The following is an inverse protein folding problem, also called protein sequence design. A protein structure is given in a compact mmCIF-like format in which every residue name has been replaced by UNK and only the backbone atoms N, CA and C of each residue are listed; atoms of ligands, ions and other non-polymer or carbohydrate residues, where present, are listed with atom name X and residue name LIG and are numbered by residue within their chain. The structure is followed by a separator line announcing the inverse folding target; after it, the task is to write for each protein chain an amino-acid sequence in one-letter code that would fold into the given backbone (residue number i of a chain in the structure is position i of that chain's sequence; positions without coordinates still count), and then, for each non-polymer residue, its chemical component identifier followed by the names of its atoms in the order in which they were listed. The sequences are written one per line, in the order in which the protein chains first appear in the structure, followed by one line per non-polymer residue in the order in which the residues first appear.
data_IF_144145502625
#
_entry.id   IF_144145502625
#
_cell.length_a   1.000
_cell.length_b   1.000
_cell.length_c   1.000
_cell.angle_alpha   90.00
_cell.angle_beta   90.00
_cell.angle_gamma   90.00
#
_symmetry.space_group_name_H-M   'P 1'
#
loop_
_entity.id
_entity.type
_entity.pdbx_description
1 polymer ?
#
# COMPACT_ATOMS: atom_id res chain seq x y z
N UNK A 1 9.62 23.35 9.80
CA UNK A 1 9.65 23.54 8.70
C UNK A 1 9.17 21.89 7.93
N UNK A 2 8.35 21.43 7.46
CA UNK A 2 7.83 20.75 6.85
C UNK A 2 9.12 20.87 5.57
N UNK A 3 9.97 19.37 5.39
CA UNK A 3 10.57 19.76 4.13
C UNK A 3 9.56 19.78 2.64
N UNK A 4 9.65 20.73 1.34
CA UNK A 4 8.96 20.93 0.39
C UNK A 4 8.24 19.42 -0.39
N UNK A 5 7.16 18.94 -0.36
CA UNK A 5 6.83 17.70 -0.51
C UNK A 5 7.54 17.47 -2.16
N UNK A 6 7.98 16.10 -2.65
CA UNK A 6 8.96 15.67 -3.52
C UNK A 6 7.42 14.81 -4.36
N UNK A 7 7.39 15.12 -5.09
CA UNK A 7 6.41 14.18 -5.95
C UNK A 7 7.34 13.04 -6.70
N UNK A 8 6.95 11.92 -6.31
CA UNK A 8 7.22 10.54 -7.20
C UNK A 8 7.82 10.99 -9.22
N UNK A 9 8.48 10.47 -9.85
CA UNK A 9 9.43 10.90 -10.66
C UNK A 9 7.57 10.39 -11.96
N UNK A 10 7.00 8.98 -11.02
CA UNK A 10 5.43 7.83 -11.32
C UNK A 10 4.25 9.04 -10.84
N UNK A 11 4.49 9.92 -10.83
CA UNK A 11 2.99 10.41 -10.93
C UNK A 11 2.49 11.21 -12.47
N UNK A 12 4.20 11.11 -13.27
CA UNK A 12 3.56 11.84 -14.34
C UNK A 12 3.90 10.60 -15.39
N UNK A 13 3.42 10.82 -16.43
CA UNK A 13 3.88 9.90 -17.20
C UNK A 13 5.28 9.97 -17.66
N UNK A 14 5.97 8.58 -17.34
CA UNK A 14 7.36 7.75 -17.31
C UNK A 14 7.55 6.91 -18.39
N UNK A 15 8.82 6.81 -19.14
CA UNK A 15 8.81 6.05 -19.72
C UNK A 15 8.89 4.72 -19.53
N UNK A 16 9.29 4.56 -18.15
CA UNK A 16 8.65 2.77 -17.88
C UNK A 16 7.21 2.36 -17.71
N UNK A 17 6.18 3.36 -17.57
CA UNK A 17 5.05 3.21 -18.34
C UNK A 17 4.37 2.16 -19.25
N UNK A 18 5.21 3.16 -20.44
CA UNK A 18 4.82 2.68 -21.57
C UNK A 18 6.10 1.41 -22.02
N UNK A 19 7.17 1.25 -20.94
CA UNK A 19 7.58 -0.17 -21.02
C UNK A 19 7.27 -1.34 -20.61
N UNK A 20 6.48 -0.98 -19.52
CA UNK A 20 5.33 -2.04 -19.17
C UNK A 20 4.32 -2.36 -19.69
N UNK A 21 3.89 -1.42 -20.34
CA UNK A 21 2.71 -1.99 -21.01
C UNK A 21 3.10 -2.63 -22.51
N UNK A 22 4.46 -1.80 -23.05
CA UNK A 22 5.04 -2.62 -24.33
C UNK A 22 4.94 -4.02 -23.68
N UNK A 23 5.61 -4.40 -22.54
CA UNK A 23 6.41 -5.65 -22.42
C UNK A 23 5.19 -6.68 -22.18
N UNK A 24 4.18 -6.30 -21.57
CA UNK A 24 3.02 -6.94 -21.36
C UNK A 24 2.23 -7.53 -22.35
N UNK A 25 1.83 -6.91 -22.97
CA UNK A 25 1.53 -7.12 -24.60
C UNK A 25 2.07 -8.03 -25.67
N UNK A 26 3.42 -7.49 -25.71
CA UNK A 26 4.56 -8.50 -26.12
C UNK A 26 4.61 -10.18 -25.78
N UNK A 27 4.59 -10.13 -24.35
CA UNK A 27 5.23 -11.06 -23.66
C UNK A 27 3.73 -11.96 -23.39
N UNK A 28 2.20 -11.41 -23.83
CA UNK A 28 1.02 -11.68 -23.24
C UNK A 28 0.97 -11.87 -22.13
N UNK A 29 1.38 -11.25 -20.86
CA UNK A 29 1.58 -11.56 -19.75
C UNK A 29 1.24 -10.32 -18.88
N UNK A 30 0.90 -10.44 -17.69
CA UNK A 30 0.45 -9.63 -16.80
C UNK A 30 1.27 -8.82 -15.82
N UNK A 31 2.54 -9.79 -15.60
CA UNK A 31 3.67 -9.52 -14.86
C UNK A 31 4.72 -9.33 -16.11
N UNK A 32 5.72 -8.15 -15.86
CA UNK A 32 6.61 -8.18 -16.47
C UNK A 32 7.80 -7.14 -15.66
N UNK A 33 8.78 -7.29 -16.81
CA UNK A 33 10.26 -6.18 -16.32
C UNK A 33 10.14 -6.54 -14.82
N UNK A 34 11.24 -7.26 -14.05
CA UNK A 34 11.55 -7.91 -12.77
C UNK A 34 12.68 -7.01 -12.59
N UNK A 35 12.59 -6.14 -11.54
CA UNK A 35 12.87 -5.33 -11.14
C UNK A 35 13.75 -5.96 -9.42
N UNK A 36 14.80 -6.33 -9.70
CA UNK A 36 15.31 -6.82 -7.68
C UNK A 36 16.00 -5.99 -7.13
N UNK A 37 15.46 -5.43 -5.87
CA UNK A 37 15.95 -4.64 -5.34
C UNK A 37 16.56 -5.66 -3.81
N UNK A 38 17.51 -4.70 -3.08
CA UNK A 38 17.65 -4.90 -1.53
C UNK A 38 17.05 -3.50 -0.91
N UNK A 39 16.31 -4.02 0.19
CA UNK A 39 15.53 -3.04 0.98
C UNK A 39 16.17 -3.13 2.27
N UNK A 40 16.91 -1.70 2.64
CA UNK A 40 16.74 -1.57 4.18
C UNK A 40 15.91 -0.72 4.65
N UNK A 41 15.13 -1.19 6.00
CA UNK A 41 14.28 -0.51 6.87
C UNK A 41 14.53 -0.08 8.35
N UNK A 42 15.15 1.20 8.74
CA UNK A 42 15.30 1.20 10.34
C UNK A 42 14.27 1.85 10.72
N UNK A 43 14.45 1.66 12.19
CA UNK A 43 13.65 2.26 13.30
C UNK A 43 14.31 2.51 14.26
N UNK A 44 14.81 3.85 14.66
CA UNK A 44 15.21 4.59 16.07
C UNK A 44 14.61 5.23 16.92
N UNK A 45 14.01 4.52 18.18
CA UNK A 45 13.68 5.10 19.39
C UNK A 45 15.08 5.87 20.13
N UNK A 46 14.40 7.40 20.07
CA UNK A 46 15.08 8.51 20.50
C UNK A 46 15.59 8.36 22.04
N UNK A 47 17.04 9.21 21.83
CA UNK A 47 17.60 8.63 23.72
C UNK A 47 16.98 8.96 24.63
N UNK A 48 16.59 8.17 25.57
CA UNK A 48 15.86 8.20 27.28
C UNK A 48 14.42 8.49 27.00
N UNK A 49 13.62 8.54 25.52
CA UNK A 49 12.59 8.05 25.19
C UNK A 49 11.67 6.89 26.08
N UNK A 50 12.72 5.77 26.59
CA UNK A 50 12.31 5.08 27.64
C UNK A 50 13.36 4.74 28.53
N UNK A 51 13.41 4.34 29.57
CA UNK A 51 13.75 5.04 30.89
C UNK A 51 15.39 3.42 30.57
N UNK A 52 16.57 3.82 31.17
CA UNK A 52 17.72 2.91 30.93
C UNK A 52 16.98 1.44 31.48
N UNK A 53 17.78 0.46 30.97
CA UNK A 53 17.65 -1.07 31.33
C UNK A 53 15.81 -2.02 31.00
N UNK A 54 14.73 -0.81 30.64
CA UNK A 54 13.67 -1.00 30.21
C UNK A 54 13.56 -1.83 28.69
N UNK A 55 12.95 -2.48 28.42
CA UNK A 55 12.58 -3.00 27.12
C UNK A 55 12.13 -2.24 25.89
N UNK A 56 12.69 -2.45 24.85
CA UNK A 56 11.65 -1.65 23.91
C UNK A 56 11.33 -2.80 23.17
N UNK A 57 10.54 -2.90 22.29
CA UNK A 57 9.96 -3.78 21.54
C UNK A 57 9.32 -2.73 20.09
N UNK A 58 9.74 -3.21 19.16
CA UNK A 58 9.78 -2.55 17.64
C UNK A 58 8.84 -3.71 17.00
N UNK A 59 8.32 -3.48 15.92
CA UNK A 59 7.99 -4.30 15.04
C UNK A 59 8.28 -3.25 13.36
N UNK A 60 8.80 -4.10 12.80
CA UNK A 60 9.65 -3.03 11.22
C UNK A 60 8.59 -3.80 9.80
N UNK A 61 7.98 -3.17 9.29
CA UNK A 61 7.34 -3.35 7.80
C UNK A 61 8.23 -4.61 7.21
N UNK A 62 7.15 -5.67 6.69
CA UNK A 62 8.03 -6.43 6.54
C UNK A 62 7.38 -7.29 4.87
N UNK A 63 7.49 -7.59 3.68
CA UNK A 63 6.77 -7.61 2.64
C UNK A 63 6.34 -9.40 2.91
N UNK A 64 5.56 -9.58 2.50
CA UNK A 64 5.17 -11.36 2.01
C UNK A 64 4.96 -11.12 0.42
N UNK A 65 4.66 -12.53 0.08
CA UNK A 65 5.09 -12.82 -1.59
C UNK A 65 3.57 -12.63 -2.08
N UNK A 66 3.34 -11.73 -3.15
CA UNK A 66 2.16 -11.64 -3.95
C UNK A 66 2.78 -11.86 -5.61
N UNK A 67 1.89 -13.30 -5.33
CA UNK A 67 1.92 -13.46 -6.90
C UNK A 67 1.92 -12.57 -8.11
N UNK A 68 2.91 -12.67 -9.08
CA UNK A 68 2.50 -11.53 -9.77
C UNK A 68 2.99 -10.21 -9.35
N UNK A 69 3.38 -9.66 -8.58
CA UNK A 69 3.54 -8.66 -7.85
C UNK A 69 4.93 -8.55 -6.99
N UNK A 70 5.23 -9.42 -6.24
CA UNK A 70 6.29 -9.46 -5.34
C UNK A 70 6.96 -10.68 -4.87
N UNK A 71 8.09 -11.31 -5.16
CA UNK A 71 8.55 -12.51 -5.16
C UNK A 71 9.96 -12.85 -5.28
N UNK A 72 10.01 -13.84 -4.41
CA UNK A 72 11.88 -14.02 -4.29
C UNK A 72 12.39 -13.05 -2.83
N UNK A 73 11.21 -12.82 -2.23
CA UNK A 73 11.83 -12.30 -0.65
C UNK A 73 12.88 -13.02 0.01
N UNK A 74 13.87 -12.68 0.86
CA UNK A 74 14.79 -13.34 1.02
C UNK A 74 15.39 -12.35 2.43
N UNK A 75 15.23 -12.66 3.45
CA UNK A 75 16.02 -11.90 4.39
C UNK A 75 17.41 -12.70 4.40
N UNK A 76 18.02 -10.75 4.35
CA UNK A 76 19.90 -10.52 4.40
C UNK A 76 19.84 -10.31 6.06
N UNK A 77 19.60 -9.43 6.87
CA UNK A 77 20.26 -9.10 8.02
C UNK A 77 19.25 -8.28 8.83
N UNK A 78 19.49 -8.37 10.37
CA UNK A 78 18.94 -7.26 11.11
C UNK A 78 19.68 -7.04 12.10
N UNK A 79 19.37 -5.94 13.10
CA UNK A 79 20.09 -5.28 14.15
C UNK A 79 18.74 -5.22 15.05
N UNK A 80 18.90 -5.43 16.49
CA UNK A 80 19.51 -6.82 16.15
C UNK A 80 19.63 -7.99 15.96
N UNK A 81 20.60 -8.93 15.95
CA UNK A 81 20.71 -10.16 15.50
C UNK A 81 19.52 -10.78 16.05
N UNK A 82 18.98 -10.91 17.06
CA UNK A 82 18.03 -11.92 17.60
C UNK A 82 16.82 -10.66 16.76
N UNK A 83 15.65 -11.70 16.10
CA UNK A 83 14.39 -11.31 15.95
C UNK A 83 13.53 -12.45 15.53
N UNK A 84 12.18 -11.83 15.40
CA UNK A 84 11.20 -12.87 15.09
C UNK A 84 10.54 -12.14 13.73
N UNK A 85 10.42 -13.46 12.74
CA UNK A 85 9.57 -12.57 11.70
C UNK A 85 8.09 -13.82 11.63
N UNK A 86 6.95 -12.39 11.52
CA UNK A 86 5.76 -12.79 11.41
C UNK A 86 5.71 -13.44 10.15
N UNK A 87 4.81 -14.84 10.64
CA UNK A 87 3.94 -15.93 9.60
C UNK A 87 4.06 -15.61 8.38
N UNK A 88 3.97 -16.08 7.26
CA UNK A 88 3.71 -15.73 5.83
C UNK A 88 2.02 -15.01 5.04
N UNK A 89 1.03 -15.60 6.38
CA UNK A 89 -0.49 -15.19 5.95
C UNK A 89 -0.50 -13.58 6.40
N UNK A 90 0.46 -13.48 7.37
CA UNK A 90 0.48 -12.69 8.12
C UNK A 90 -0.07 -11.17 7.02
N UNK A 91 -1.09 -10.47 6.90
CA UNK A 91 -1.16 -9.62 6.27
C UNK A 91 -0.51 -8.06 6.03
N UNK A 92 -0.36 -7.78 7.61
CA UNK A 92 0.38 -6.43 7.86
C UNK A 92 1.65 -7.65 8.79
N UNK A 93 2.47 -8.24 7.53
CA UNK A 93 4.03 -8.77 8.42
C UNK A 93 4.65 -7.77 8.48
N UNK A 94 5.70 -8.46 10.03
CA UNK A 94 6.59 -7.44 10.12
C UNK A 94 7.48 -8.09 10.56
N UNK A 95 9.15 -7.78 11.02
CA UNK A 95 9.77 -7.92 11.85
C UNK A 95 9.93 -7.63 12.84
N UNK A 96 9.50 -8.55 14.26
CA UNK A 96 9.57 -8.25 15.23
C UNK A 96 11.19 -8.42 16.47
N UNK A 97 11.02 -7.28 17.26
CA UNK A 97 12.27 -7.21 17.91
C UNK A 97 12.52 -6.71 19.11
N UNK A 98 13.20 -7.09 20.21
CA UNK A 98 13.09 -6.50 21.42
C UNK A 98 14.76 -6.32 21.80
N UNK A 99 15.34 -4.64 22.68
CA UNK A 99 16.26 -4.45 22.86
C UNK A 99 16.18 -3.56 24.51
N UNK A 100 17.34 -3.94 25.26
CA UNK A 100 17.25 -3.00 26.27
C UNK A 100 17.78 -1.77 25.85
N UNK A 101 16.89 -0.34 26.48
CA UNK A 101 17.23 1.02 26.69
C UNK A 101 18.50 1.40 26.67
N UNK A 102 19.68 2.39 26.45
CA UNK A 102 20.55 2.84 27.47
C UNK A 102 20.68 4.21 27.65
N UNK A 103 20.89 4.75 28.61
CA UNK A 103 20.95 5.99 29.19
C UNK A 103 21.81 7.09 28.41
N UNK A 104 21.13 7.82 27.64
CA UNK A 104 21.52 8.74 26.53
C UNK A 104 22.04 8.31 24.64
N UNK A 105 21.52 6.79 24.95
CA UNK A 105 21.73 6.39 23.21
C UNK A 105 20.59 5.90 22.71
N UNK A 106 20.40 6.23 21.33
CA UNK A 106 19.34 6.08 20.80
C UNK A 106 19.16 4.51 20.34
N UNK A 107 17.93 3.68 20.81
CA UNK A 107 17.77 2.77 20.69
C UNK A 107 17.56 2.16 19.27
N UNK A 108 18.33 1.34 18.47
CA UNK A 108 17.94 0.90 16.96
C UNK A 108 17.83 -0.14 16.33
N UNK A 109 16.54 -0.05 15.39
CA UNK A 109 16.23 -1.91 14.68
C UNK A 109 16.38 -1.32 13.74
N UNK A 110 16.66 -2.48 12.65
CA UNK A 110 16.96 -3.09 11.45
C UNK A 110 16.68 -3.86 10.64
N UNK A 111 15.83 -3.91 9.29
CA UNK A 111 15.83 -5.32 8.57
C UNK A 111 16.73 -4.98 7.33
N UNK A 112 17.27 -6.08 6.60
CA UNK A 112 17.83 -6.11 5.83
C UNK A 112 17.18 -6.93 4.65
N UNK A 113 16.33 -7.24 3.39
CA UNK A 113 15.73 -8.10 2.47
C UNK A 113 15.90 -7.81 1.11
N UNK A 114 16.00 -8.93 0.41
CA UNK A 114 15.99 -8.56 -1.46
C UNK A 114 14.65 -9.70 -1.46
N UNK A 115 13.81 -8.78 -2.81
CA UNK A 115 12.72 -8.66 -3.24
C UNK A 115 12.89 -8.42 -4.51
N UNK A 116 12.09 -9.36 -5.70
CA UNK A 116 11.94 -9.18 -7.10
C UNK A 116 10.40 -8.45 -7.11
N UNK A 117 10.34 -7.62 -7.27
CA UNK A 117 9.55 -6.55 -8.21
C UNK A 117 9.28 -6.67 -9.40
N UNK A 118 7.99 -6.93 -9.87
CA UNK A 118 7.29 -6.70 -10.99
C UNK A 118 6.78 -5.56 -11.48
N UNK A 119 6.67 -4.86 -12.77
CA UNK A 119 5.81 -3.61 -13.27
C UNK A 119 4.46 -5.15 -13.67
N UNK A 120 3.21 -4.66 -13.84
CA UNK A 120 2.15 -5.09 -13.85
C UNK A 120 1.59 -4.18 -14.98
N UNK A 121 0.65 -5.13 -15.68
CA UNK A 121 -0.33 -4.57 -16.42
C UNK A 121 -1.71 -5.50 -17.45
N UNK A 122 -2.44 -4.86 -17.30
CA UNK A 122 -3.67 -6.12 -17.58
C UNK A 122 -4.42 -5.00 -18.91
N UNK A 123 -4.59 -5.63 -19.78
CA UNK A 123 -4.99 -5.26 -21.24
C UNK A 123 -6.10 -5.45 -20.93
N UNK A 124 -7.30 -4.99 -20.34
CA UNK A 124 -8.82 -5.16 -20.58
C UNK A 124 -9.70 -4.87 -21.36
N UNK A 125 -10.06 -5.92 -22.20
CA UNK A 125 -11.31 -5.96 -22.99
C UNK A 125 -12.87 -5.86 -22.32
N UNK A 126 -13.63 -4.70 -22.08
CA UNK A 126 -14.75 -4.43 -21.62
C UNK A 126 -15.89 -5.33 -21.96
N UNK A 127 -15.53 -5.51 -23.26
CA UNK A 127 -16.50 -6.47 -23.92
C UNK A 127 -17.01 -8.04 -23.03
N UNK A 128 -15.45 -8.79 -22.60
CA UNK A 128 -15.21 -9.70 -22.03
C UNK A 128 -15.87 -9.87 -21.00
N UNK A 129 -15.85 -8.92 -20.01
CA UNK A 129 -16.13 -8.82 -18.45
C UNK A 129 -17.23 -9.14 -18.11
N UNK A 130 -17.63 -9.83 -16.99
CA UNK A 130 -18.43 -10.59 -16.49
C UNK A 130 -18.35 -9.76 -15.19
N UNK A 131 -19.75 -10.05 -14.38
CA UNK A 131 -19.53 -9.86 -12.82
C UNK A 131 -19.24 -11.02 -12.20
N UNK A 132 -18.21 -11.02 -11.25
CA UNK A 132 -17.59 -12.06 -10.37
C UNK A 132 -18.38 -13.00 -9.49
N UNK A 133 -18.60 -14.15 -10.07
CA UNK A 133 -19.19 -14.82 -8.81
C UNK A 133 -18.58 -14.62 -7.26
N UNK A 134 -19.17 -14.76 -6.59
CA UNK A 134 -18.79 -14.05 -4.83
C UNK A 134 -18.73 -15.35 -4.52
N UNK A 135 -17.29 -16.27 -4.66
CA UNK A 135 -16.79 -16.91 -3.50
C UNK A 135 -16.75 -16.86 -1.85
N UNK A 136 -16.70 -17.86 -1.35
CA UNK A 136 -16.27 -17.64 -0.06
C UNK A 136 -15.12 -16.79 0.01
N UNK A 137 -13.71 -17.11 -0.78
CA UNK A 137 -12.51 -16.38 -0.67
C UNK A 137 -12.58 -14.78 -1.45
N UNK A 138 -14.02 -14.55 -1.78
CA UNK A 138 -14.06 -13.00 -2.83
C UNK A 138 -14.97 -12.37 -1.86
N UNK A 139 -16.02 -12.81 -0.75
CA UNK A 139 -16.96 -12.20 -0.09
C UNK A 139 -16.72 -11.50 0.76
N UNK A 140 -15.57 -11.49 1.61
CA UNK A 140 -14.86 -10.31 2.39
C UNK A 140 -14.62 -9.23 1.88
N UNK A 141 -14.62 -9.62 -0.21
CA UNK A 141 -13.97 -7.90 -0.66
C UNK A 141 -14.78 -7.37 -1.20
N UNK A 142 -16.52 -8.16 -0.93
CA UNK A 142 -17.53 -7.01 -1.40
C UNK A 142 -18.42 -6.66 -0.12
N UNK A 143 -17.87 -7.15 1.05
CA UNK A 143 -18.69 -6.82 2.38
C UNK A 143 -17.76 -5.20 3.12
N UNK A 144 -18.90 -4.94 3.90
CA UNK A 144 -18.13 -4.02 4.56
C UNK A 144 -17.93 -4.53 5.58
N UNK A 145 -16.53 -3.20 5.93
CA UNK A 145 -15.63 -3.55 6.97
C UNK A 145 -15.43 -2.26 7.61
N UNK A 146 -16.20 -1.75 8.91
CA UNK A 146 -16.54 -0.77 10.16
C UNK A 146 -14.68 -0.75 10.68
N UNK A 147 -14.24 0.10 10.72
CA UNK A 147 -15.09 1.42 11.04
C UNK A 147 -14.82 2.12 9.44
N UNK A 148 -14.05 1.59 8.45
CA UNK A 148 -13.74 2.24 7.56
C UNK A 148 -14.29 2.07 6.10
N UNK A 149 -14.78 0.69 5.77
CA UNK A 149 -15.23 0.07 4.77
C UNK A 149 -17.13 -0.03 5.19
N UNK A 150 -17.46 1.29 5.15
CA UNK A 150 -18.73 1.57 5.55
C UNK A 150 -19.90 2.12 4.47
N UNK A 151 -21.24 1.45 3.93
CA UNK A 151 -21.93 1.69 2.81
C UNK A 151 -23.16 3.14 3.12
N UNK A 152 -22.36 4.12 4.08
CA UNK A 152 -23.46 5.30 4.26
C UNK A 152 -24.17 5.68 3.30
N UNK A 153 -25.68 6.61 4.03
CA UNK A 153 -26.34 6.78 2.58
C UNK A 153 -26.04 7.69 1.85
N UNK A 154 -24.60 8.92 1.92
CA UNK A 154 -23.98 9.53 1.20
C UNK A 154 -22.95 8.92 0.01
N UNK A 155 -22.43 7.61 0.87
CA UNK A 155 -21.75 7.25 -0.30
C UNK A 155 -22.74 6.13 -1.83
N UNK A 156 -23.59 5.81 -0.88
CA UNK A 156 -24.43 5.43 -1.79
C UNK A 156 -25.12 6.08 -2.91
N UNK A 157 -25.94 7.23 -2.53
CA UNK A 157 -26.17 8.39 -2.99
C UNK A 157 -24.55 9.13 -4.39
N UNK A 158 -24.00 9.25 -3.54
CA UNK A 158 -22.51 9.49 -4.71
C UNK A 158 -22.20 8.69 -5.87
N UNK A 159 -22.35 7.19 -5.26
CA UNK A 159 -22.23 5.85 -6.35
C UNK A 159 -23.39 6.15 -7.43
N UNK A 160 -24.33 6.10 -6.96
CA UNK A 160 -25.74 6.14 -8.09
C UNK A 160 -25.62 7.26 -8.54
N UNK A 161 -25.06 8.42 -8.48
CA UNK A 161 -25.13 9.43 -9.52
C UNK A 161 -23.76 9.63 -9.91
N UNK A 162 -22.61 8.64 -9.82
CA UNK A 162 -21.41 8.39 -10.36
C UNK A 162 -21.69 7.08 -11.58
N UNK A 163 -22.43 6.18 -11.06
CA UNK A 163 -22.31 4.74 -11.73
C UNK A 163 -23.65 5.17 -12.74
N UNK A 164 -24.74 5.40 -12.23
CA UNK A 164 -25.71 5.91 -13.24
C UNK A 164 -26.73 4.57 -13.37
N UNK A 165 -26.45 4.43 -14.76
CA UNK A 165 -27.29 3.41 -15.36
C UNK A 165 -26.37 1.80 -15.78
N UNK A 166 -24.99 2.12 -15.61
CA UNK A 166 -23.83 1.55 -16.37
C UNK A 166 -24.26 0.35 -15.33
N UNK A 167 -23.81 -1.09 -16.08
CA UNK A 167 -24.06 -2.44 -15.76
C UNK A 167 -22.68 -3.26 -15.70
N UNK A 168 -21.48 -2.74 -16.62
CA UNK A 168 -20.21 -3.35 -16.68
C UNK A 168 -19.46 -3.24 -15.59
N UNK A 169 -19.09 -4.03 -15.14
CA UNK A 169 -18.05 -3.91 -13.74
C UNK A 169 -16.63 -3.44 -13.84
N UNK A 170 -16.23 -3.18 -15.46
CA UNK A 170 -15.26 -2.35 -15.49
C UNK A 170 -15.28 -1.08 -15.72
N UNK A 171 -16.41 -0.97 -16.66
CA UNK A 171 -16.89 0.78 -16.87
C UNK A 171 -17.65 1.04 -15.79
N UNK A 172 -18.16 0.42 -15.09
CA UNK A 172 -18.24 0.75 -12.98
C UNK A 172 -16.93 1.58 -12.36
N UNK A 173 -16.21 0.71 -12.40
CA UNK A 173 -14.50 0.73 -11.84
C UNK A 173 -13.98 1.74 -13.16
N UNK A 174 -14.07 2.25 -14.11
CA UNK A 174 -13.59 3.16 -14.77
C UNK A 174 -13.94 4.88 -14.16
N UNK A 175 -15.11 4.57 -14.04
CA UNK A 175 -16.50 5.89 -13.49
C UNK A 175 -16.17 6.19 -12.17
N UNK A 176 -16.20 5.01 -11.41
CA UNK A 176 -15.54 5.43 -9.91
C UNK A 176 -13.63 5.76 -9.71
N UNK A 177 -13.23 5.40 -10.30
CA UNK A 177 -11.78 5.80 -10.08
C UNK A 177 -11.80 7.01 -10.72
N UNK A 178 -12.12 7.51 -12.00
CA UNK A 178 -12.31 8.65 -12.24
C UNK A 178 -12.82 9.88 -11.69
N UNK A 179 -13.88 9.35 -10.62
CA UNK A 179 -14.56 10.21 -9.78
C UNK A 179 -13.81 10.67 -8.44
N UNK A 180 -13.01 9.62 -7.88
CA UNK A 180 -12.30 9.51 -6.71
C UNK A 180 -11.01 10.83 -6.99
N UNK A 181 -10.42 10.16 -8.14
CA UNK A 181 -9.37 11.04 -9.06
C UNK A 181 -9.22 12.32 -9.03
N UNK A 182 -10.65 13.21 -9.30
CA UNK A 182 -10.82 14.38 -9.14
C UNK A 182 -10.43 14.64 -7.75
N UNK A 183 -10.60 14.29 -6.53
CA UNK A 183 -10.36 14.41 -5.20
C UNK A 183 -9.25 14.91 -5.27
N UNK A 184 -8.99 16.77 -4.88
CA UNK A 184 -7.52 16.75 -4.92
C UNK A 184 -6.52 16.21 -3.97
N UNK A 185 -5.60 15.80 -4.23
CA UNK A 185 -4.69 15.65 -3.28
C UNK A 185 -4.02 16.70 -1.94
N UNK A 186 -4.53 16.09 -1.33
CA UNK A 186 -3.98 17.22 0.25
C UNK A 186 -3.75 16.61 1.40
N UNK A 187 -2.34 17.72 2.02
CA UNK A 187 -2.04 16.81 3.55
C UNK A 187 -3.07 16.04 4.01
N UNK A 188 -2.41 15.00 5.15
CA UNK A 188 -2.86 13.82 5.47
C UNK A 188 -3.67 14.31 6.99
N UNK A 189 -4.56 13.83 7.58
CA UNK A 189 -5.20 14.02 8.82
C UNK A 189 -4.59 12.53 9.25
N UNK A 190 -4.19 12.54 10.58
CA UNK A 190 -3.90 11.16 10.94
C UNK A 190 -4.70 10.06 10.94
N UNK A 191 -4.52 8.79 10.52
CA UNK A 191 -5.92 8.13 10.40
C UNK A 191 -6.61 7.48 11.76
N UNK A 192 -5.90 7.60 12.45
CA UNK A 192 -5.74 7.11 14.44
C UNK A 192 -7.61 8.34 14.73
N UNK A 193 -7.07 9.22 14.04
CA UNK A 193 -7.61 10.23 14.55
C UNK A 193 -9.22 10.44 13.70
N UNK A 194 -9.61 9.64 12.65
CA UNK A 194 -10.58 9.38 11.88
C UNK A 194 -11.59 8.54 12.06
N UNK A 195 -12.55 8.18 12.44
CA UNK A 195 -13.89 7.51 12.79
C UNK A 195 -14.16 6.69 11.52
N UNK A 196 -14.48 7.25 10.15
CA UNK A 196 -14.80 6.48 9.15
C UNK A 196 -13.88 7.28 7.87
N UNK A 197 -12.65 7.04 7.73
CA UNK A 197 -11.69 7.12 6.59
C UNK A 197 -12.46 7.33 5.13
N UNK A 198 -13.00 6.43 4.35
CA UNK A 198 -14.24 6.81 2.98
C UNK A 198 -15.10 7.63 3.14
N UNK A 199 -16.02 7.82 4.31
CA UNK A 199 -16.77 8.80 4.37
C UNK A 199 -15.86 10.66 4.66
N UNK A 200 -14.83 10.61 5.48
CA UNK A 200 -14.23 11.79 5.28
C UNK A 200 -13.43 11.89 4.22
N UNK A 201 -12.86 11.04 3.17
CA UNK A 201 -12.79 11.52 2.02
C UNK A 201 -13.65 11.86 1.12
N UNK A 202 -15.05 11.54 0.97
CA UNK A 202 -15.85 12.02 0.24
C UNK A 202 -16.40 13.57 0.62
N UNK A 203 -16.20 13.97 2.37
CA UNK A 203 -16.72 15.34 2.36
C UNK A 203 -15.84 16.21 2.53
N UNK A 204 -13.89 15.81 2.68
CA UNK A 204 -13.19 16.85 3.17
C UNK A 204 -13.18 17.77 2.29
N UNK A 205 -13.34 17.35 0.58
CA UNK A 205 -12.94 18.15 -0.29
C UNK A 205 -11.60 18.44 -1.34
N UNK A 206 -10.75 17.21 0.15
CA UNK A 206 -9.00 16.20 -0.27
C UNK A 206 -8.92 15.43 0.46
N UNK A 207 -8.22 14.68 -0.04
CA UNK A 207 -7.52 13.51 0.46
C UNK A 207 -6.19 13.31 0.20
N UNK A 208 -5.22 12.11 1.09
CA UNK A 208 -4.41 11.60 0.52
C UNK A 208 -4.72 10.21 -0.31
N UNK A 209 -3.56 9.44 -0.33
CA UNK A 209 -3.14 8.06 -1.01
C UNK A 209 -4.08 7.28 -0.62
N UNK A 210 -4.27 6.73 1.01
CA UNK A 210 -4.70 5.72 2.23
C UNK A 210 -6.21 6.65 1.57
N UNK A 211 -7.13 7.78 2.18
CA UNK A 211 -7.80 7.99 2.27
C UNK A 211 -8.97 8.15 0.85
N UNK A 212 -7.93 8.20 -0.20
CA UNK A 212 -8.70 7.95 -2.06
C UNK A 212 -8.17 6.30 -1.86
N UNK A 213 -7.83 5.58 -1.30
CA UNK A 213 -7.66 4.13 -2.05
C UNK A 213 -8.65 3.49 -1.44
N UNK A 214 -9.10 4.22 0.31
CA UNK A 214 -10.50 3.34 1.17
C UNK A 214 -11.32 4.03 0.89
N UNK A 215 -11.40 5.00 0.24
CA UNK A 215 -12.75 5.98 -0.66
C UNK A 215 -13.37 4.85 -1.63
N UNK A 216 -12.32 4.70 -2.83
CA UNK A 216 -12.33 3.60 -4.07
C UNK A 216 -12.52 2.29 -3.99
N UNK A 217 -12.06 1.71 -2.60
CA UNK A 217 -12.57 0.60 -2.30
C UNK A 217 -14.08 -0.04 -1.73
N UNK A 218 -14.63 1.39 -0.82
CA UNK A 218 -15.77 0.99 -0.55
C UNK A 218 -16.75 1.43 -1.68
N UNK A 219 -16.49 2.21 -2.39
CA UNK A 219 -17.53 2.44 -3.54
C UNK A 219 -17.08 0.97 -4.63
N UNK A 220 -16.51 0.53 -4.91
CA UNK A 220 -16.25 -0.60 -5.85
C UNK A 220 -17.17 -1.74 -5.02
N UNK A 221 -16.72 -2.06 -3.90
CA UNK A 221 -17.84 -3.13 -2.81
C UNK A 221 -18.86 -3.02 -2.78
N UNK A 222 -19.57 -1.69 -2.75
CA UNK A 222 -20.91 -1.19 -2.95
C UNK A 222 -21.33 -1.68 -3.88
N UNK A 223 -20.72 -1.80 -5.08
CA UNK A 223 -21.41 -1.95 -6.47
C UNK A 223 -20.90 -3.57 -7.09
N UNK A 224 -21.15 -4.25 -5.72
CA UNK A 224 -20.43 -5.94 -5.74
C UNK A 224 -19.19 -6.29 -6.82
N UNK A 225 -18.25 -5.38 -6.93
CA UNK A 225 -16.62 -5.60 -7.42
C UNK A 225 -15.71 -5.58 -6.14
N UNK A 226 -15.47 -7.17 -6.36
CA UNK A 226 -14.17 -7.10 -5.16
C UNK A 226 -13.23 -6.37 -5.14
N UNK A 227 -12.94 -5.20 -3.99
CA UNK A 227 -11.91 -4.58 -4.03
C UNK A 227 -11.05 -4.82 -2.60
N UNK A 228 -9.49 -4.50 -2.28
CA UNK A 228 -8.81 -4.41 -1.28
C UNK A 228 -7.56 -3.73 -1.21
N UNK A 229 -7.08 -3.42 0.29
CA UNK A 229 -5.98 -2.35 0.01
C UNK A 229 -4.67 -2.65 0.11
N UNK A 230 -3.75 -2.04 -0.11
CA UNK A 230 -2.46 -2.15 -0.23
C UNK A 230 -1.66 -1.46 0.46
N UNK A 231 -0.87 -1.01 0.78
CA UNK A 231 0.30 0.04 1.26
C UNK A 231 1.44 -0.80 1.73
N UNK A 232 2.33 0.61 1.19
CA UNK A 232 3.70 -0.03 1.54
C UNK A 232 4.72 1.63 1.05
N UNK A 233 5.77 1.13 0.20
CA UNK A 233 6.90 2.28 0.05
C UNK A 233 7.25 1.98 -1.38
N UNK A 234 7.00 3.40 -1.88
CA UNK A 234 7.36 4.11 -3.23
C UNK A 234 9.09 4.49 -3.15
N UNK A 235 9.73 3.84 -4.20
CA UNK A 235 10.91 4.87 -3.98
C UNK A 235 11.39 4.59 -5.90
N UNK A 236 12.63 5.47 -5.92
CA UNK A 236 13.05 5.56 -7.39
C UNK A 236 14.50 5.52 -7.25
N UNK A 237 15.02 4.90 -8.53
CA UNK A 237 16.64 4.67 -8.61
C UNK A 237 17.21 6.32 -8.20
N UNK A 238 16.76 7.76 -8.15
CA UNK A 238 17.19 8.98 -7.89
C UNK A 238 17.54 9.07 -6.29
N UNK A 239 17.31 8.15 -5.36
CA UNK A 239 17.04 8.23 -4.36
C UNK A 239 15.99 8.13 -3.76
N UNK A 240 14.57 8.27 -4.55
CA UNK A 240 13.44 9.84 -4.14
C UNK A 240 12.80 8.36 -3.26
N UNK A 241 12.04 8.64 -2.05
CA UNK A 241 11.44 7.06 -1.45
C UNK A 241 10.03 7.89 -0.86
N UNK A 242 8.88 7.89 -0.31
CA UNK A 242 7.77 8.19 0.38
C UNK A 242 6.88 6.78 0.33
N UNK A 243 6.19 6.91 1.79
CA UNK A 243 4.84 5.97 1.82
C UNK A 243 3.72 6.31 0.76
N UNK A 244 3.41 5.13 0.62
CA UNK A 244 2.42 5.30 -0.34
C UNK A 244 1.35 3.95 -0.01
N UNK A 245 0.14 4.76 -0.45
CA UNK A 245 -1.28 3.58 -0.43
C UNK A 245 -1.87 3.17 -1.81
N UNK A 246 -2.16 2.31 -2.07
CA UNK A 246 -2.86 1.83 -3.40
C UNK A 246 -4.19 0.33 -3.07
N UNK A 247 -4.57 -0.08 -3.96
CA UNK A 247 -5.28 -1.32 -3.95
C UNK A 247 -5.44 -2.39 -5.17
N UNK A 248 -5.90 -3.07 -4.54
CA UNK A 248 -6.41 -4.17 -5.88
C UNK A 248 -8.28 -4.13 -5.92
N UNK A 249 -8.82 -4.07 -7.41
CA UNK A 249 -9.91 -4.33 -7.93
C UNK A 249 -10.13 -6.35 -8.41
N UNK A 250 -10.73 -7.06 -8.69
CA UNK A 250 -11.10 -8.02 -9.37
C UNK A 250 -11.91 -7.96 -10.05
N UNK A 251 -11.70 -8.08 -11.60
CA UNK A 251 -12.55 -8.04 -12.77
C UNK A 251 -12.24 -9.49 -13.30
N UNK A 252 -13.52 -9.85 -13.41
CA UNK A 252 -13.65 -11.35 -14.15
C UNK A 252 -13.91 -11.41 -15.73
N UNK A 253 -12.69 -11.94 -16.33
CA UNK A 253 -12.67 -12.89 -16.34
C UNK A 253 -11.02 -13.08 -16.05
N UNK A 254 -10.40 -11.82 -15.60
CA UNK A 254 -9.03 -11.51 -15.44
C UNK A 254 -8.13 -11.82 -13.80
N UNK A 255 -9.38 -11.53 -13.26
CA UNK A 255 -8.64 -11.69 -11.36
C UNK A 255 -8.34 -10.33 -10.80
N UNK A 256 -7.36 -10.60 -9.69
CA UNK A 256 -7.19 -9.64 -8.87
C UNK A 256 -6.28 -8.56 -9.97
N UNK A 257 -6.30 -6.98 -10.49
CA UNK A 257 -5.58 -6.45 -10.64
C UNK A 257 -5.40 -5.30 -10.11
N UNK A 258 -3.92 -4.44 -9.61
CA UNK A 258 -3.73 -3.25 -9.46
C UNK A 258 -4.67 -2.33 -9.39
N UNK A 259 -5.20 -0.98 -8.65
CA UNK A 259 -5.37 0.38 -8.96
C UNK A 259 -4.58 1.32 -8.28
N UNK A 260 -4.33 2.50 -8.63
CA UNK A 260 -3.86 3.12 -8.19
C UNK A 260 -4.34 4.73 -8.11
N UNK A 261 -5.59 5.21 -7.32
CA UNK A 261 -6.21 6.07 -7.55
C UNK A 261 -5.60 7.69 -6.79
N UNK A 262 -4.22 7.65 -6.71
CA UNK A 262 -3.75 8.63 -6.21
C UNK A 262 -2.41 9.44 -7.28
N UNK A 263 -2.15 8.16 -8.04
CA UNK A 263 -1.77 8.93 -8.91
C UNK A 263 -2.38 8.74 -10.21
N UNK A 264 -3.63 8.15 -10.32
CA UNK A 264 -4.85 8.96 -10.99
C UNK A 264 -4.35 8.47 -12.69
N UNK A 265 -5.43 9.43 -13.21
CA UNK A 265 -4.88 9.27 -14.82
C UNK A 265 -3.81 10.31 -15.25
N UNK A 266 -2.56 9.52 -15.86
CA UNK A 266 -1.25 10.46 -16.14
C UNK A 266 -1.74 11.22 -17.57
N UNK A 267 -1.35 12.81 -18.12
CA UNK A 267 -0.83 13.36 -19.07
C UNK A 267 0.01 12.61 -20.13
N UNK A 268 -0.80 11.97 -20.88
CA UNK A 268 -0.22 11.06 -22.05
C UNK A 268 -1.19 11.01 -23.36
N UNK A 269 -1.17 10.95 -24.33
CA UNK A 269 -1.50 11.11 -25.35
C UNK A 269 -2.40 9.65 -25.63
N UNK A 270 -1.17 8.84 -24.95
CA UNK A 270 -1.73 6.72 -25.31
C UNK A 270 -2.74 6.53 -24.40
N UNK A 271 -3.78 6.11 -24.15
CA UNK A 271 -4.63 5.50 -23.71
C UNK A 271 -4.07 4.86 -22.56
N UNK A 272 -3.44 3.93 -23.32
CA UNK A 272 -2.47 2.54 -22.47
C UNK A 272 -1.79 3.56 -20.85
N UNK A 273 -1.48 4.36 -21.66
CA UNK A 273 -0.77 5.37 -20.79
C UNK A 273 -1.07 5.57 -19.56
N UNK A 274 -2.25 7.12 -20.34
CA UNK A 274 -2.61 7.83 -19.73
C UNK A 274 -3.67 7.10 -18.54
N UNK A 275 -4.65 5.67 -18.80
CA UNK A 275 -5.23 5.05 -17.54
C UNK A 275 -4.01 3.87 -17.04
N UNK A 276 -2.99 4.19 -17.06
CA UNK A 276 -1.88 2.67 -16.55
C UNK A 276 -2.20 2.49 -15.25
N UNK A 277 -2.48 3.70 -14.13
CA UNK A 277 -3.12 2.91 -12.94
C UNK A 277 -4.39 2.45 -12.85
N UNK A 278 -5.00 1.95 -13.77
CA UNK A 278 -6.16 1.04 -13.08
C UNK A 278 -6.00 0.17 -14.27
N UNK A 279 -5.19 -1.02 -13.76
CA UNK A 279 -5.33 -2.47 -13.89
C UNK A 279 -3.74 -2.73 -14.37
N UNK A 280 -3.14 -1.56 -14.08
CA UNK A 280 -1.06 -1.23 -14.05
C UNK A 280 -0.54 -1.04 -12.71
N UNK A 281 0.26 -1.68 -12.60
CA UNK A 281 1.46 -0.96 -11.57
C UNK A 281 2.53 -1.13 -11.90
N UNK A 282 3.62 0.08 -11.54
CA UNK A 282 5.18 0.28 -11.70
C UNK A 282 5.92 -0.84 -10.79
N UNK A 283 6.72 -1.38 -11.15
CA UNK A 283 8.04 -2.14 -10.40
C UNK A 283 8.97 -1.40 -9.49
N UNK A 284 8.85 0.31 -8.98
CA UNK A 284 9.38 0.54 -8.29
C UNK A 284 8.34 1.27 -6.76
N UNK A 285 7.86 -0.32 -6.01
CA UNK A 285 7.30 0.16 -5.00
C UNK A 285 6.89 -1.32 -4.28
N UNK A 286 7.15 -1.35 -2.87
CA UNK A 286 7.40 -2.85 -2.18
C UNK A 286 5.86 -2.86 -0.80
N UNK A 287 4.85 -3.68 -1.79
CA UNK A 287 3.86 -3.80 -0.74
C UNK A 287 4.14 -4.50 0.79
N UNK A 288 3.73 -3.46 1.84
CA UNK A 288 3.89 -4.48 3.39
C UNK A 288 2.83 -4.78 3.41
N UNK A 289 1.94 -4.33 3.23
CA UNK A 289 0.32 -4.70 3.68
C UNK A 289 -0.15 -5.12 2.05
N UNK A 290 -0.92 -6.54 2.64
CA UNK A 290 -2.10 -7.09 1.69
C UNK A 290 -3.39 -6.78 2.03
N UNK A 291 -3.59 -6.08 3.10
CA UNK A 291 -4.84 -5.49 4.05
C UNK A 291 -4.70 -4.40 4.70
N UNK A 292 -5.56 -3.67 5.24
CA UNK A 292 -5.63 -2.32 6.50
C UNK A 292 -5.92 -3.49 7.85
N UNK A 293 -5.05 -2.39 8.67
CA UNK A 293 -5.67 -2.26 10.38
C UNK A 293 -5.55 -3.91 10.64
N UNK A 294 -4.97 -4.67 10.34
CA UNK A 294 -4.63 -6.20 10.77
C UNK A 294 -3.63 -6.17 12.60
N UNK A 295 -4.22 -7.00 12.77
CA UNK A 295 -3.29 -7.51 14.12
C UNK A 295 -1.67 -7.97 13.56
N UNK A 296 -1.18 -6.77 15.06
CA UNK A 296 0.66 -7.31 14.00
C UNK A 296 0.95 -9.16 15.06
N UNK A 297 1.85 -9.75 14.91
CA UNK A 297 2.69 -10.74 15.05
C UNK A 297 3.58 -10.49 15.40
N UNK A 298 4.45 -10.65 16.81
CA UNK A 298 3.62 -10.67 18.26
C UNK A 298 2.73 -9.56 18.60
N UNK A 299 1.20 -10.00 19.09
CA UNK A 299 0.88 -8.76 19.29
C UNK A 299 0.80 -7.36 20.08
N UNK A 300 0.75 -6.12 20.21
CA UNK A 300 1.37 -5.44 20.83
C UNK A 300 0.27 -5.47 21.95
N UNK A 301 1.31 -4.75 23.23
CA UNK A 301 0.08 -4.51 24.08
C UNK A 301 -0.31 -3.12 24.83
N UNK A 302 -0.21 -2.18 23.75
CA UNK A 302 -0.27 -0.78 23.48
C UNK A 302 -1.42 -0.63 22.55
N UNK A 303 -1.83 0.49 22.45
CA UNK A 303 -2.52 1.32 21.20
C UNK A 303 -1.63 1.59 19.82
N UNK A 304 -1.84 0.88 18.58
CA UNK A 304 -1.00 1.54 17.62
C UNK A 304 -0.97 3.17 17.22
N UNK A 305 0.37 3.35 16.91
CA UNK A 305 0.83 4.43 16.19
C UNK A 305 -0.10 4.79 14.74
N UNK A 306 0.35 3.40 13.91
CA UNK A 306 -0.64 3.56 12.55
C UNK A 306 -1.54 2.60 12.84
N UNK A 307 -2.91 3.10 12.69
CA UNK A 307 -3.64 1.86 13.10
C UNK A 307 -4.42 1.18 11.69
N UNK A 308 -4.39 1.95 10.58
CA UNK A 308 -4.49 1.44 9.13
C UNK A 308 -3.73 1.22 8.62
N UNK A 309 -3.27 1.78 7.87
CA UNK A 309 -1.54 1.04 7.23
C UNK A 309 -0.28 0.77 8.56
N UNK A 310 0.43 0.05 8.26
CA UNK A 310 1.74 0.25 8.53
C UNK A 310 3.21 0.15 7.69
N UNK A 311 3.65 1.42 7.52
CA UNK A 311 4.31 1.94 7.01
C UNK A 311 5.83 2.31 7.82
N UNK A 312 6.13 2.89 8.47
CA UNK A 312 7.08 3.27 9.28
C UNK A 312 7.55 2.23 10.05
N UNK A 313 6.27 1.51 10.76
CA UNK A 313 6.79 0.51 11.98
C UNK A 313 5.70 1.15 13.06
N UNK A 314 6.13 0.26 14.37
CA UNK A 314 5.07 0.82 15.76
C UNK A 314 6.46 0.08 16.45
N UNK A 315 6.61 0.96 17.59
CA UNK A 315 7.06 0.81 18.63
C UNK A 315 6.74 1.06 20.40
N UNK A 316 7.02 0.29 21.33
CA UNK A 316 6.76 0.05 22.27
C UNK A 316 7.34 -0.45 23.71
N UNK A 317 7.16 -0.16 24.78
CA UNK A 317 7.60 -0.30 26.27
C UNK A 317 6.86 -0.86 27.20
N UNK A 318 7.08 -1.37 28.43
CA UNK A 318 5.97 -1.24 29.39
C UNK A 318 5.41 -0.76 29.77
N UNK A 319 5.40 0.94 30.04
CA UNK A 319 4.82 1.85 30.16
C UNK A 319 4.00 2.66 29.09
N UNK A 320 4.03 1.82 27.74
CA UNK A 320 2.80 2.45 26.55
C UNK A 320 3.81 2.53 25.69
N UNK A 321 2.58 3.13 24.31
CA UNK A 321 3.27 2.97 23.00
C UNK A 321 3.98 4.06 23.14
N UNK A 322 5.16 4.44 21.88
CA UNK A 322 6.06 5.24 21.29
C UNK A 322 5.48 6.23 20.25
N UNK A 323 5.31 7.25 20.25
CA UNK A 323 4.18 7.64 19.41
C UNK A 323 5.72 8.55 18.47
N UNK A 324 5.04 9.11 17.10
CA UNK A 324 5.97 9.54 16.07
C UNK A 324 6.97 10.60 16.38
N UNK A 325 6.41 11.49 17.76
CA UNK A 325 7.83 12.27 18.29
C UNK A 325 8.70 11.69 19.07
N UNK A 326 8.97 10.48 19.40
CA UNK A 326 9.77 9.40 20.13
C UNK A 326 10.68 9.08 19.15
N UNK A 327 10.75 8.67 18.32
CA UNK A 327 11.40 7.49 16.85
C UNK A 327 11.44 8.53 15.55
N UNK A 328 12.42 8.03 15.20
CA UNK A 328 12.89 8.27 13.54
C UNK A 328 12.40 6.72 12.95
N UNK A 329 12.44 6.82 11.15
CA UNK A 329 12.31 5.88 10.76
C UNK A 329 13.25 6.32 9.60
N UNK A 330 13.55 5.48 8.82
CA UNK A 330 14.33 5.56 7.33
C UNK A 330 14.27 3.81 6.12
N UNK A 331 14.24 4.49 4.99
CA UNK A 331 13.65 3.46 4.19
C UNK A 331 14.99 3.76 2.96
N UNK A 332 15.92 2.50 2.66
CA UNK A 332 16.42 2.54 1.39
C UNK A 332 16.42 1.53 0.46
N UNK A 333 15.96 1.66 -0.55
CA UNK A 333 16.44 0.65 -1.88
C UNK A 333 17.47 1.06 -3.38
N UNK A 334 18.32 -0.37 -2.64
CA UNK A 334 19.06 -0.59 -4.13
C UNK A 334 18.94 -1.73 -5.14
N UNK A 335 18.97 -0.87 -6.11
CA UNK A 335 19.46 -1.82 -7.31
C UNK A 335 20.14 -2.77 -6.91
N UNK A 336 19.42 -4.15 -7.60
CA UNK A 336 21.02 -5.30 -7.38
C UNK A 336 20.81 -6.12 -8.73
N UNK A 337 21.57 -6.45 -9.25
CA UNK A 337 21.63 -7.21 -10.63
C UNK A 337 20.70 -8.30 -11.05
N UNK A 338 20.27 -8.07 -12.14
CA UNK A 338 19.73 -9.28 -12.77
C UNK A 338 20.52 -10.72 -12.28
N UNK A 339 19.78 -11.79 -12.07
CA UNK A 339 20.61 -12.76 -12.51
C UNK A 339 21.30 -13.14 -13.44
N UNK A 340 22.24 -13.43 -13.50
CA UNK A 340 23.14 -13.72 -14.87
C UNK A 340 22.10 -15.02 -14.86
N UNK A 341 21.76 -15.01 -16.50
CA UNK A 341 20.92 -16.10 -17.30
C UNK A 341 22.20 -17.61 -17.23
#
# INVERSE_FOLDING_TARGET
EQAPFTASPLESAHPHHRAVVEAARAQHEDSVLPHRVRITQTLAVDADAVPAGETVRAWIPYPRAIPGQQEDIRFVASVPAAHEVAPESTLQRTVYFEQPARAGEKTTFSVSYDVTLYGRHFDVDADKVQRAAITPELAPFVAERAPHVVFTDDLRAFSRRVVGDETNPWRIAQKLYAAVDRIPWGGAREYSTISNISDYALHAGHADCGQQTLLLVTLLRLNGIPARWQSGMMFADNGYWNLHDWGQLYIAPYGWMPMDVTFGRLDSPDPAVADFYLGGLDAWRVAFNDDYGRPLSPAKRHFRSETVDLQRGEAEWRGGNLYFDQWDYDFEARPLPSPAE
#
